data_IF_507269081087
#
_entry.id   IF_507269081087
#
_cell.length_a   1.000
_cell.length_b   1.000
_cell.length_c   1.000
_cell.angle_alpha   90.00
_cell.angle_beta   90.00
_cell.angle_gamma   90.00
#
_symmetry.space_group_name_H-M   'P 1'
#
loop_
_entity.id
_entity.type
_entity.pdbx_description
1 polymer ?
#
# COMPACT_ATOMS: atom_id res chain seq x y z
N UNK A 1 4.28 13.84 -7.32
CA UNK A 1 4.78 12.65 -6.92
C UNK A 1 3.88 11.56 -7.15
N UNK A 2 4.00 10.46 -8.40
CA UNK A 2 2.87 9.72 -8.76
C UNK A 2 2.98 8.49 -7.67
N UNK A 3 1.75 8.20 -6.70
CA UNK A 3 1.48 7.38 -5.98
C UNK A 3 1.28 5.98 -6.70
N UNK A 4 1.43 4.69 -6.41
CA UNK A 4 1.09 3.62 -6.95
C UNK A 4 0.14 3.49 -6.14
N UNK A 5 -1.16 3.33 -7.04
CA UNK A 5 -2.71 2.57 -6.17
C UNK A 5 -2.57 1.90 -6.40
N UNK A 6 -3.45 0.61 -5.20
CA UNK A 6 -3.63 -0.43 -5.23
C UNK A 6 -4.99 -0.90 -4.49
N UNK A 7 -6.22 -1.61 -4.89
CA UNK A 7 -7.27 -1.88 -4.92
C UNK A 7 -7.20 -2.85 -3.33
N UNK A 8 -8.65 -2.59 -2.33
CA UNK A 8 -8.17 -3.96 -0.97
C UNK A 8 -8.45 -5.02 -1.77
N UNK A 9 -8.61 -5.27 -2.86
CA UNK A 9 -9.05 -6.81 -3.22
C UNK A 9 -7.60 -7.43 -3.92
N UNK A 10 -6.46 -6.72 -3.48
CA UNK A 10 -5.45 -6.95 -4.51
C UNK A 10 -4.74 -8.25 -3.51
N UNK A 11 -4.44 -8.31 -2.18
CA UNK A 11 -4.22 -9.20 -1.36
C UNK A 11 -5.15 -10.33 -1.88
N UNK A 12 -6.26 -10.94 -2.13
CA UNK A 12 -7.37 -11.69 -2.33
C UNK A 12 -6.89 -12.00 -4.09
N UNK A 13 -6.48 -11.11 -4.60
CA UNK A 13 -6.14 -11.67 -5.80
C UNK A 13 -5.04 -12.24 -6.34
N UNK A 14 -4.23 -11.93 -4.91
CA UNK A 14 -2.99 -11.86 -5.69
C UNK A 14 -3.09 -14.08 -4.89
N UNK A 15 -4.07 -14.32 -4.16
CA UNK A 15 -4.36 -15.35 -3.33
C UNK A 15 -4.87 -16.47 -4.08
N UNK A 16 -5.85 -15.63 -4.95
CA UNK A 16 -6.85 -16.33 -6.00
C UNK A 16 -5.88 -16.55 -7.28
N UNK A 17 -5.23 -16.12 -7.54
CA UNK A 17 -3.91 -16.30 -8.52
C UNK A 17 -2.78 -17.49 -8.07
N UNK A 18 -3.12 -17.51 -6.99
CA UNK A 18 -1.84 -18.74 -6.41
C UNK A 18 -0.54 -18.08 -6.26
N UNK A 19 -0.24 -16.69 -6.73
CA UNK A 19 1.16 -15.94 -6.84
C UNK A 19 2.47 -16.14 -5.63
N UNK A 20 3.58 -16.61 -5.66
CA UNK A 20 4.31 -16.05 -4.69
C UNK A 20 4.72 -15.11 -4.24
N UNK A 21 5.03 -15.22 -2.76
CA UNK A 21 5.60 -13.47 -2.42
C UNK A 21 6.59 -13.06 -3.17
N UNK A 22 7.22 -13.90 -3.37
CA UNK A 22 8.25 -13.19 -5.06
C UNK A 22 7.87 -12.34 -5.97
N UNK A 23 6.33 -13.35 -6.64
CA UNK A 23 5.69 -12.84 -7.90
C UNK A 23 4.88 -11.13 -7.22
N UNK A 24 4.21 -11.30 -5.84
CA UNK A 24 3.61 -10.39 -5.69
C UNK A 24 4.58 -8.95 -5.44
N UNK A 25 5.43 -9.41 -4.62
CA UNK A 25 6.44 -7.90 -4.90
C UNK A 25 7.36 -8.06 -5.79
N UNK A 26 7.51 -8.72 -7.01
CA UNK A 26 8.00 -8.25 -8.45
C UNK A 26 7.33 -6.76 -8.95
N UNK A 27 5.17 -7.78 -9.07
CA UNK A 27 4.79 -7.18 -9.59
C UNK A 27 4.68 -5.33 -8.94
N UNK A 28 4.45 -5.49 -7.79
CA UNK A 28 4.49 -4.29 -6.74
C UNK A 28 5.80 -3.50 -7.35
N UNK A 29 6.83 -3.82 -7.38
CA UNK A 29 7.98 -2.86 -7.59
C UNK A 29 7.90 -2.54 -9.15
N UNK A 30 7.70 -3.36 -9.76
CA UNK A 30 7.08 -3.32 -11.55
C UNK A 30 5.96 -1.77 -11.42
N UNK A 31 5.08 -1.88 -11.03
CA UNK A 31 4.10 -0.87 -10.69
C UNK A 31 4.31 0.29 -10.14
N UNK A 32 5.47 0.35 -9.30
CA UNK A 32 6.02 1.67 -8.67
C UNK A 32 7.23 2.16 -9.80
N UNK A 33 7.79 1.16 -10.63
CA UNK A 33 8.84 1.90 -11.64
C UNK A 33 8.72 1.88 -12.78
N UNK A 34 7.26 1.46 -13.22
CA UNK A 34 6.63 2.13 -14.50
C UNK A 34 5.87 3.81 -13.97
N UNK A 35 5.44 3.68 -13.05
CA UNK A 35 4.61 5.35 -12.24
C UNK A 35 5.75 5.81 -12.31
N UNK A 36 7.19 5.89 -11.66
CA UNK A 36 8.30 6.59 -11.56
C UNK A 36 8.64 7.43 -12.91
N UNK A 37 8.68 6.32 -13.66
CA UNK A 37 9.27 6.90 -15.31
C UNK A 37 8.10 7.25 -16.58
N UNK A 38 7.07 6.71 -15.72
CA UNK A 38 5.64 6.61 -16.80
C UNK A 38 5.88 6.17 -17.89
N UNK A 39 6.08 4.83 -17.65
CA UNK A 39 5.97 3.96 -18.65
C UNK A 39 4.39 3.42 -19.81
N UNK A 40 3.60 3.51 -18.54
CA UNK A 40 1.89 3.36 -18.71
C UNK A 40 1.74 1.60 -18.59
N UNK A 41 2.53 1.18 -17.73
CA UNK A 41 2.81 -0.63 -17.60
C UNK A 41 3.70 -1.26 -18.52
N UNK A 42 4.05 -0.36 -19.55
CA UNK A 42 5.28 -1.39 -20.13
C UNK A 42 6.73 -1.29 -19.60
N UNK A 43 7.28 -2.61 -19.41
CA UNK A 43 8.92 -2.94 -18.61
C UNK A 43 9.29 -3.61 -20.02
N UNK A 44 10.36 -2.22 -20.19
CA UNK A 44 11.38 -3.48 -21.39
C UNK A 44 12.41 -4.09 -20.44
N UNK A 45 12.72 -5.27 -21.25
CA UNK A 45 13.19 -6.74 -21.01
C UNK A 45 14.60 -6.02 -20.18
N UNK A 46 15.16 -5.20 -20.21
CA UNK A 46 16.15 -4.62 -19.89
C UNK A 46 16.10 -3.70 -18.93
N UNK A 47 15.74 -3.24 -18.06
CA UNK A 47 14.49 -2.71 -17.12
C UNK A 47 14.35 -3.80 -15.83
N UNK A 48 13.97 -5.01 -15.76
CA UNK A 48 13.59 -6.18 -15.00
C UNK A 48 14.94 -6.23 -13.15
N UNK A 49 16.01 -6.17 -13.93
CA UNK A 49 16.97 -6.29 -13.09
C UNK A 49 17.23 -5.05 -12.43
N UNK A 50 16.31 -3.59 -12.73
CA UNK A 50 16.83 -2.31 -11.63
C UNK A 50 16.00 -2.44 -10.66
N UNK A 51 14.99 -2.98 -10.99
CA UNK A 51 13.99 -2.93 -9.83
C UNK A 51 13.28 -3.98 -9.19
N UNK A 52 13.25 -5.62 -10.08
CA UNK A 52 13.16 -7.00 -9.17
C UNK A 52 14.60 -7.38 -8.51
N UNK A 53 14.23 -7.42 -7.19
CA UNK A 53 15.15 -7.19 -6.17
C UNK A 53 15.51 -8.16 -5.37
N UNK A 54 13.89 -8.92 -6.25
CA UNK A 54 13.96 -10.92 -5.44
C UNK A 54 14.98 -11.82 -6.09
N UNK A 55 15.69 -12.62 -5.19
CA UNK A 55 16.72 -13.63 -5.70
C UNK A 55 15.84 -13.99 -6.92
N UNK A 56 14.74 -14.77 -6.90
CA UNK A 56 13.84 -15.58 -7.78
C UNK A 56 12.94 -14.43 -8.89
N UNK A 57 13.39 -13.57 -9.19
CA UNK A 57 13.06 -12.44 -10.33
C UNK A 57 12.70 -13.25 -11.55
N UNK A 58 13.33 -13.66 -12.44
CA UNK A 58 12.76 -14.96 -13.20
C UNK A 58 11.61 -15.72 -13.26
N UNK A 59 11.59 -16.50 -12.26
CA UNK A 59 11.13 -17.34 -12.02
C UNK A 59 9.57 -16.67 -11.63
N UNK A 60 9.76 -15.49 -10.93
CA UNK A 60 8.54 -14.51 -10.77
C UNK A 60 7.72 -14.27 -11.56
N UNK A 61 8.78 -13.35 -12.32
CA UNK A 61 7.90 -13.07 -14.33
C UNK A 61 6.96 -14.28 -14.66
N UNK A 62 8.00 -15.35 -14.56
CA UNK A 62 7.38 -16.44 -15.17
C UNK A 62 5.93 -17.05 -14.84
N UNK A 63 6.04 -16.77 -13.35
CA UNK A 63 4.68 -16.59 -12.85
C UNK A 63 3.55 -15.67 -12.93
N UNK A 64 3.93 -14.46 -13.15
CA UNK A 64 3.25 -13.67 -13.15
C UNK A 64 2.63 -13.48 -14.51
N UNK A 65 3.11 -14.18 -15.69
CA UNK A 65 2.91 -14.35 -16.83
C UNK A 65 1.45 -15.88 -17.03
N UNK A 66 1.98 -16.48 -16.67
CA UNK A 66 1.55 -17.75 -16.09
C UNK A 66 -0.25 -17.53 -15.66
N UNK A 67 -0.15 -16.22 -14.28
CA UNK A 67 -1.29 -16.14 -14.05
C UNK A 67 -2.23 -15.06 -14.91
N UNK A 68 -1.59 -14.17 -15.82
CA UNK A 68 -2.19 -13.24 -16.63
C UNK A 68 -2.14 -11.84 -16.40
N UNK A 69 -1.04 -11.96 -15.00
CA UNK A 69 -0.71 -10.38 -14.64
C UNK A 69 -0.31 -9.76 -15.70
N UNK A 70 0.92 -10.12 -16.21
CA UNK A 70 1.90 -9.56 -16.73
C UNK A 70 1.29 -10.17 -18.68
N UNK A 71 1.57 -9.23 -19.58
CA UNK A 71 1.44 -9.99 -20.75
C UNK A 71 3.09 -9.69 -21.23
N UNK A 72 3.30 -10.68 -22.32
CA UNK A 72 4.73 -10.60 -23.23
C UNK A 72 4.15 -9.33 -24.31
N UNK A 73 5.50 -8.63 -24.91
CA UNK A 73 5.69 -8.24 -25.99
C UNK A 73 6.70 -8.19 -26.63
N UNK A 74 6.65 -7.68 -27.69
CA UNK A 74 8.19 -8.00 -28.32
C UNK A 74 9.60 -7.78 -28.17
N UNK A 75 9.48 -6.51 -27.06
CA UNK A 75 10.87 -5.79 -26.21
C UNK A 75 10.82 -5.92 -24.46
N UNK A 76 9.84 -6.55 -23.90
CA UNK A 76 9.71 -7.13 -22.37
C UNK A 76 8.09 -7.32 -22.20
N UNK A 77 8.02 -6.69 -21.23
CA UNK A 77 6.25 -7.10 -20.43
C UNK A 77 5.39 -6.06 -20.37
N UNK A 78 4.05 -6.62 -20.37
CA UNK A 78 2.79 -5.30 -20.47
C UNK A 78 2.21 -5.48 -18.89
N UNK A 79 2.23 -5.09 -17.83
CA UNK A 79 1.60 -4.91 -16.64
C UNK A 79 0.54 -5.19 -16.63
N UNK A 80 -0.82 -5.75 -16.83
CA UNK A 80 -2.22 -5.78 -17.06
C UNK A 80 -3.20 -5.76 -16.16
N UNK A 81 -3.15 -6.16 -14.67
CA UNK A 81 -3.27 -5.99 -13.23
C UNK A 81 -3.21 -4.83 -12.81
N UNK A 82 -4.18 -4.18 -12.08
CA UNK A 82 -3.70 -2.98 -11.37
C UNK A 82 -3.85 -1.50 -12.29
N UNK A 83 -3.18 -1.77 -13.63
CA UNK A 83 -2.43 -0.65 -14.50
C UNK A 83 -3.50 0.33 -15.27
N UNK A 84 -5.00 0.05 -15.14
CA UNK A 84 -5.74 0.46 -14.78
C UNK A 84 -6.31 2.01 -13.97
N UNK A 85 -6.06 1.34 -12.58
CA UNK A 85 -6.10 2.45 -11.64
C UNK A 85 -4.84 3.09 -11.73
N UNK A 86 -3.81 3.07 -12.56
CA UNK A 86 -2.97 4.05 -12.34
C UNK A 86 -2.96 5.32 -13.51
N UNK A 87 -2.83 6.30 -13.36
CA UNK A 87 -2.58 7.56 -13.99
C UNK A 87 -2.13 7.60 -15.25
N UNK A 88 -2.43 7.38 -16.40
CA UNK A 88 -1.37 7.47 -17.47
C UNK A 88 -0.25 8.81 -17.74
N UNK A 89 0.39 8.20 -18.46
CA UNK A 89 1.67 9.34 -18.52
C UNK A 89 1.52 10.86 -19.13
N UNK A 90 -0.02 11.01 -19.93
CA UNK A 90 -0.33 11.82 -20.27
C UNK A 90 -0.99 12.89 -19.28
N UNK A 91 -1.73 12.50 -18.52
CA UNK A 91 -2.68 12.59 -17.13
C UNK A 91 -1.61 13.21 -16.01
N UNK A 92 -0.89 12.97 -15.99
CA UNK A 92 0.66 13.16 -14.68
C UNK A 92 1.25 14.56 -15.78
N UNK A 93 1.69 14.35 -16.78
CA UNK A 93 2.15 15.31 -17.15
C UNK A 93 0.99 16.39 -17.57
N UNK A 94 0.36 16.35 -17.46
CA UNK A 94 -1.45 17.59 -17.68
C UNK A 94 -1.32 18.15 -16.12
N UNK A 95 -1.54 16.95 -15.60
CA UNK A 95 -1.24 17.20 -13.60
C UNK A 95 -0.06 18.06 -13.75
N UNK A 96 0.90 18.12 -13.72
CA UNK A 96 2.33 18.75 -13.74
C UNK A 96 2.30 20.12 -14.09
N UNK A 97 1.61 20.60 -15.17
CA UNK A 97 1.94 21.53 -16.09
C UNK A 97 0.87 22.73 -15.42
N UNK A 98 -0.52 21.87 -15.33
CA UNK A 98 -1.54 22.61 -14.48
C UNK A 98 -1.26 23.27 -12.64
N UNK A 99 -0.17 22.51 -12.14
CA UNK A 99 0.64 22.67 -10.84
C UNK A 99 1.13 23.96 -11.26
N UNK A 100 2.34 23.56 -12.11
CA UNK A 100 3.36 24.74 -12.30
C UNK A 100 2.84 26.03 -12.67
N UNK A 101 1.30 25.71 -13.52
CA UNK A 101 0.71 26.96 -13.74
C UNK A 101 0.07 28.02 -12.26
N UNK A 102 -0.32 27.17 -11.86
CA UNK A 102 -0.93 27.85 -10.19
C UNK A 102 -0.10 28.41 -9.64
N UNK A 103 1.54 27.44 -9.47
CA UNK A 103 2.08 28.10 -8.50
C UNK A 103 2.76 29.55 -9.23
N UNK A 104 3.23 29.47 -10.19
CA UNK A 104 3.38 30.96 -11.03
C UNK A 104 2.73 31.53 -11.19
N UNK A 105 1.20 31.75 -10.82
CA UNK A 105 0.48 32.79 -10.19
C UNK A 105 0.20 32.97 -8.99
N UNK A 106 0.73 31.88 -8.14
CA UNK A 106 1.19 32.21 -6.71
C UNK A 106 1.78 32.63 -6.72
N UNK A 107 3.01 32.73 -7.21
CA UNK A 107 4.71 33.64 -7.14
C UNK A 107 4.43 34.80 -7.53
N UNK A 108 3.48 35.35 -8.19
CA UNK A 108 3.42 36.09 -8.83
C UNK A 108 2.96 37.24 -8.17
N UNK A 109 1.49 36.54 -7.52
CA UNK A 109 0.99 37.72 -6.41
C UNK A 109 1.92 38.07 -5.38
N UNK A 110 2.73 36.41 -4.61
CA UNK A 110 3.15 37.45 -3.62
C UNK A 110 4.86 37.46 -3.63
N UNK A 111 5.00 38.51 -5.01
CA UNK A 111 6.29 38.93 -5.48
C UNK A 111 6.22 40.42 -4.55
N UNK A 112 7.25 40.09 -3.26
CA UNK A 112 7.38 41.09 -2.69
C UNK A 112 8.39 41.82 -3.43
N UNK A 113 8.84 42.81 -3.81
CA UNK A 113 9.46 43.88 -4.57
C UNK A 113 10.86 43.69 -3.81
N UNK A 114 11.94 43.21 -3.90
CA UNK A 114 13.06 43.68 -3.12
C UNK A 114 13.28 45.14 -3.11
N UNK A 115 13.38 46.25 -2.14
CA UNK A 115 13.45 47.58 -2.27
C UNK A 115 14.71 47.20 -1.92
N UNK A 116 15.74 47.85 -2.86
CA UNK A 116 16.95 48.13 -2.79
C UNK A 116 17.23 48.92 -2.23
N UNK A 117 17.15 48.78 -0.53
CA UNK A 117 18.08 49.88 0.27
C UNK A 117 19.06 48.72 1.18
N UNK A 118 20.42 49.02 0.20
CA UNK A 118 21.36 48.52 1.11
C UNK A 118 21.65 49.43 2.20
N UNK A 119 21.58 48.91 3.93
CA UNK A 119 22.33 48.87 5.08
C UNK A 119 22.60 47.91 5.52
N UNK A 120 24.03 47.41 6.35
CA UNK A 120 24.14 46.45 7.11
C UNK A 120 23.92 47.56 8.35
N UNK A 121 23.03 46.71 8.98
CA UNK A 121 22.55 46.92 10.76
C UNK A 121 22.29 45.84 11.11
N UNK A 122 23.35 45.17 11.87
CA UNK A 122 23.24 43.89 12.79
C UNK A 122 22.69 44.34 14.01
N UNK A 123 21.28 44.12 14.01
CA UNK A 123 20.91 44.03 15.56
C UNK A 123 19.41 42.76 15.82
N UNK A 124 20.13 41.69 16.77
CA UNK A 124 19.63 40.82 16.62
C UNK A 124 18.31 41.13 18.01
N UNK A 125 17.18 41.30 18.05
CA UNK A 125 16.46 41.59 18.74
C UNK A 125 15.16 40.80 18.56
N UNK A 126 14.47 39.41 18.93
CA UNK A 126 13.45 38.98 19.25
C UNK A 126 11.94 39.70 20.12
N UNK A 127 11.38 39.48 19.13
CA UNK A 127 9.84 39.01 19.76
C UNK A 127 8.92 38.52 18.92
N UNK A 128 7.90 37.53 19.44
CA UNK A 128 6.91 36.99 18.83
C UNK A 128 5.60 38.25 18.95
N UNK A 129 5.29 38.30 18.19
CA UNK A 129 3.55 39.06 17.94
C UNK A 129 2.67 38.22 17.35
N UNK A 130 2.11 37.58 18.34
CA UNK A 130 0.88 37.00 17.64
C UNK A 130 0.08 37.71 18.05
N UNK A 131 -0.65 38.71 16.86
CA UNK A 131 -2.15 38.85 16.86
C UNK A 131 -3.26 38.23 16.32
N UNK A 132 -4.08 38.15 17.50
CA UNK A 132 -4.90 37.14 17.77
C UNK A 132 -5.90 38.46 18.02
N UNK A 133 -6.81 38.75 16.75
CA UNK A 133 -7.99 39.32 16.93
C UNK A 133 -9.16 38.76 15.73
N UNK A 134 -9.82 38.07 15.79
CA UNK A 134 -10.63 37.83 15.01
C UNK A 134 -12.26 38.97 15.09
N UNK A 135 -12.87 38.95 14.33
CA UNK A 135 -14.17 39.38 14.04
C UNK A 135 -15.18 38.76 12.61
N UNK A 136 -15.48 38.10 12.56
CA UNK A 136 -16.32 37.93 11.55
C UNK A 136 -16.91 38.61 10.72
N UNK A 137 -16.65 37.90 9.52
CA UNK A 137 -17.45 38.52 7.96
C UNK A 137 -17.43 36.97 7.00
N UNK A 138 -19.08 36.29 7.55
CA UNK A 138 -19.50 35.54 6.56
C UNK A 138 -19.46 35.84 5.22
N UNK A 139 -18.39 34.98 4.59
CA UNK A 139 -18.74 34.65 2.58
C UNK A 139 -19.45 33.82 2.45
N UNK A 140 -21.18 34.47 1.94
CA UNK A 140 -21.64 33.70 1.04
C UNK A 140 -20.94 33.43 -0.42
N UNK A 141 -20.63 32.29 -0.31
CA UNK A 141 -19.50 32.33 -1.98
C UNK A 141 -21.12 31.30 -2.41
N UNK A 142 -21.38 32.59 -3.58
CA UNK A 142 -22.64 31.79 -4.72
C UNK A 142 -22.02 30.50 -5.24
N UNK A 143 -22.89 29.12 -4.87
CA UNK A 143 -22.39 27.83 -5.74
C UNK A 143 -23.06 28.41 -6.90
N UNK A 144 -22.63 27.77 -8.24
CA UNK A 144 -23.29 28.27 -9.60
C UNK A 144 -24.23 26.66 -9.46
N UNK A 145 -25.36 26.81 -9.62
CA UNK A 145 -26.07 25.66 -10.18
C UNK A 145 -26.02 24.76 -11.42
N UNK A 146 -26.12 23.61 -11.36
CA UNK A 146 -25.95 22.47 -12.41
C UNK A 146 -27.28 21.95 -12.16
N UNK A 147 -28.16 21.81 -12.93
CA UNK A 147 -29.28 21.12 -12.54
C UNK A 147 -29.58 20.00 -13.14
N UNK A 148 -29.52 18.69 -12.40
CA UNK A 148 -29.55 16.87 -12.98
C UNK A 148 -30.79 16.94 -12.41
N UNK A 149 -31.23 16.41 -13.11
CA UNK A 149 -32.68 15.59 -12.95
C UNK A 149 -32.78 14.56 -12.92
N UNK A 150 -33.50 14.38 -11.05
CA UNK A 150 -33.59 12.71 -10.27
C UNK A 150 -34.31 11.96 -11.30
N UNK A 151 -34.07 10.75 -11.39
CA UNK A 151 -35.40 10.13 -12.12
C UNK A 151 -35.42 8.96 -10.68
N UNK A 152 -36.31 8.89 -10.48
CA UNK A 152 -36.75 8.40 -9.17
C UNK A 152 -37.13 6.92 -9.33
N UNK A 153 -36.36 5.64 -9.40
CA UNK A 153 -36.34 4.24 -9.71
C UNK A 153 -36.80 4.36 -8.32
N UNK A 154 -38.26 3.22 -7.59
CA UNK A 154 -38.03 2.84 -6.28
C UNK A 154 -37.68 1.80 -6.64
N UNK A 155 -36.80 1.18 -5.45
CA UNK A 155 -36.37 -0.23 -5.05
C UNK A 155 -36.87 -0.12 -3.52
N UNK A 156 -37.77 -0.90 -3.68
CA UNK A 156 -38.23 -1.87 -2.87
C UNK A 156 -37.37 -2.44 -1.89
N UNK A 157 -37.34 -2.46 -0.45
CA UNK A 157 -37.57 -3.25 0.68
C UNK A 157 -35.88 -4.16 0.42
N UNK A 158 -35.12 -4.17 1.32
CA UNK A 158 -33.95 -5.04 1.31
C UNK A 158 -33.91 -4.80 2.77
N UNK A 159 -34.26 -5.71 4.02
CA UNK A 159 -34.59 -5.57 5.62
C UNK A 159 -33.24 -5.72 5.55
N UNK A 160 -32.54 -5.28 6.84
CA UNK A 160 -31.21 -4.89 7.31
C UNK A 160 -31.05 -6.14 8.15
N UNK A 161 -30.21 -7.26 8.11
CA UNK A 161 -29.40 -8.28 8.63
C UNK A 161 -28.25 -7.66 9.60
N UNK A 162 -28.70 -7.93 10.93
CA UNK A 162 -28.00 -7.08 11.78
C UNK A 162 -26.24 -8.11 11.79
N UNK A 163 -25.43 -7.25 11.70
CA UNK A 163 -23.99 -8.02 11.74
C UNK A 163 -23.68 -9.03 12.97
N UNK A 164 -23.12 -10.08 12.70
CA UNK A 164 -22.75 -10.65 13.60
C UNK A 164 -21.66 -10.55 14.62
N UNK A 165 -22.15 -10.38 15.72
CA UNK A 165 -20.61 -10.04 16.84
C UNK A 165 -19.31 -10.53 16.77
N UNK A 166 -18.50 -9.71 17.20
CA UNK A 166 -16.79 -10.67 17.00
C UNK A 166 -16.20 -11.55 18.31
N UNK A 167 -16.64 -12.28 18.59
CA UNK A 167 -17.21 -13.51 19.68
C UNK A 167 -16.66 -14.73 19.24
N UNK A 168 -16.69 -15.13 17.61
CA UNK A 168 -16.62 -16.71 17.41
C UNK A 168 -15.39 -17.19 16.41
N UNK A 169 -14.14 -16.40 16.73
CA UNK A 169 -12.95 -16.18 16.40
C UNK A 169 -11.48 -16.89 16.72
N UNK A 170 -11.57 -17.59 18.40
CA UNK A 170 -10.77 -18.46 18.80
C UNK A 170 -10.99 -19.38 18.96
N UNK A 171 -10.00 -20.41 18.12
CA UNK A 171 -10.08 -21.95 18.27
C UNK A 171 -10.32 -22.46 20.00
N UNK A 172 -10.87 -23.85 19.94
CA UNK A 172 -11.06 -23.77 21.28
C UNK A 172 -9.88 -24.44 21.72
N UNK A 173 -9.28 -23.94 22.84
CA UNK A 173 -8.07 -24.07 23.56
C UNK A 173 -8.44 -26.49 23.72
N UNK A 174 -7.02 -26.84 23.19
CA UNK A 174 -8.15 -28.49 23.42
C UNK A 174 -7.39 -28.62 25.02
N UNK A 175 -8.85 -29.66 25.40
CA UNK A 175 -8.51 -29.56 26.79
C UNK A 175 -7.76 -30.71 27.54
N UNK A 176 -7.08 -31.13 26.50
CA UNK A 176 -5.58 -32.10 26.71
C UNK A 176 -4.47 -32.44 26.32
N UNK A 177 -3.84 -32.58 27.22
CA UNK A 177 -2.37 -32.23 26.17
C UNK A 177 -2.11 -33.17 24.93
N UNK A 178 -1.56 -32.73 23.87
CA UNK A 178 -1.81 -33.70 22.53
C UNK A 178 -0.32 -35.13 22.75
N UNK A 179 0.37 -34.28 23.48
CA UNK A 179 1.78 -35.45 23.68
C UNK A 179 1.37 -36.88 24.98
N UNK A 180 0.64 -36.17 25.98
CA UNK A 180 0.38 -37.13 27.01
C UNK A 180 -1.22 -37.40 27.30
N UNK A 181 -2.13 -36.86 26.99
CA UNK A 181 -3.68 -36.91 27.02
C UNK A 181 -4.02 -36.17 28.39
N UNK A 182 -2.73 -35.67 29.29
CA UNK A 182 -3.56 -34.93 30.66
C UNK A 182 -4.40 -33.97 30.10
N UNK A 183 -5.50 -33.64 31.41
CA UNK A 183 -7.09 -32.65 31.24
C UNK A 183 -6.44 -31.84 32.16
N UNK A 184 -6.69 -30.41 31.65
CA UNK A 184 -6.29 -29.49 32.97
C UNK A 184 -5.14 -28.88 33.44
N UNK A 185 -3.70 -29.56 32.44
CA UNK A 185 -2.77 -28.68 32.39
C UNK A 185 -2.54 -27.11 31.50
N UNK A 186 -1.50 -26.44 32.24
CA UNK A 186 -1.59 -25.34 31.32
C UNK A 186 -0.71 -25.22 29.90
N UNK A 187 -1.50 -25.51 28.89
CA UNK A 187 -1.30 -25.83 27.40
C UNK A 187 -0.40 -24.85 26.70
N UNK A 188 0.64 -25.05 26.22
CA UNK A 188 1.38 -24.08 25.47
C UNK A 188 0.60 -23.89 24.05
N UNK A 189 0.24 -22.50 23.01
CA UNK A 189 -0.80 -22.94 21.72
C UNK A 189 -0.43 -24.16 21.16
N UNK A 190 0.28 -24.68 21.27
CA UNK A 190 0.69 -26.28 20.10
C UNK A 190 -0.33 -27.21 21.21
N UNK A 191 -1.12 -26.69 21.91
CA UNK A 191 -1.51 -28.03 22.75
C UNK A 191 -0.80 -28.90 23.26
N UNK A 192 0.10 -28.59 23.65
CA UNK A 192 1.52 -29.61 24.60
C UNK A 192 1.32 -28.47 26.03
N UNK A 193 1.54 -29.74 27.13
CA UNK A 193 1.74 -29.42 28.25
C UNK A 193 3.34 -29.28 28.87
N UNK A 194 3.89 -28.43 29.65
CA UNK A 194 5.15 -28.13 29.66
C UNK A 194 6.14 -29.00 30.02
N UNK A 195 5.99 -30.11 29.94
CA UNK A 195 6.78 -31.68 29.94
C UNK A 195 7.10 -32.18 28.73
N UNK A 196 5.75 -32.43 28.26
CA UNK A 196 5.58 -32.85 26.68
C UNK A 196 6.61 -31.39 25.96
N UNK A 197 6.02 -30.32 25.90
CA UNK A 197 6.73 -29.25 25.44
C UNK A 197 8.79 -29.56 25.91
N UNK A 198 8.98 -29.44 26.60
CA UNK A 198 10.55 -29.45 27.00
C UNK A 198 10.73 -30.47 26.67
N UNK A 199 10.42 -32.31 26.32
CA UNK A 199 10.85 -33.29 25.65
C UNK A 199 11.10 -33.13 24.11
N UNK A 200 9.98 -31.88 23.67
CA UNK A 200 10.04 -32.05 21.83
C UNK A 200 10.99 -31.30 21.69
N UNK A 201 11.45 -29.99 22.55
CA UNK A 201 12.48 -28.96 22.71
C UNK A 201 13.82 -29.78 22.49
N UNK A 202 13.76 -30.56 23.79
CA UNK A 202 15.34 -31.13 23.53
C UNK A 202 15.43 -32.06 22.64
N UNK A 203 14.61 -32.92 21.89
CA UNK A 203 14.97 -33.84 21.03
C UNK A 203 15.56 -32.97 19.56
N UNK A 204 14.33 -32.17 19.20
CA UNK A 204 15.27 -31.39 18.45
C UNK A 204 16.87 -30.36 18.66
N UNK A 205 16.83 -30.57 19.67
CA UNK A 205 18.24 -29.78 20.24
C UNK A 205 19.29 -31.13 19.70
N UNK A 206 19.14 -32.09 20.22
CA UNK A 206 19.46 -33.35 19.66
C UNK A 206 20.02 -34.12 18.22
N UNK A 207 18.82 -33.41 17.60
CA UNK A 207 18.71 -33.78 16.40
C UNK A 207 19.66 -33.09 15.45
N UNK A 208 19.35 -31.83 16.35
CA UNK A 208 20.56 -30.84 15.05
C UNK A 208 21.97 -30.96 15.52
N UNK A 209 22.46 -31.23 16.95
CA UNK A 209 23.87 -31.45 17.32
C UNK A 209 23.74 -32.90 17.25
N UNK A 210 23.76 -33.95 16.74
CA UNK A 210 24.18 -34.93 16.72
C UNK A 210 24.91 -35.70 16.17
N UNK A 211 25.47 -35.03 15.07
CA UNK A 211 26.07 -35.43 13.46
C UNK A 211 27.90 -35.04 13.89
N UNK A 212 27.96 -35.76 14.83
CA UNK A 212 29.82 -35.26 14.79
C UNK A 212 30.18 -36.56 16.01
N UNK A 213 30.51 -37.66 15.76
CA UNK A 213 31.23 -38.65 16.44
C UNK A 213 30.93 -39.87 16.08
N UNK A 214 30.96 -41.02 15.10
CA UNK A 214 31.43 -42.27 15.30
C UNK A 214 32.21 -42.54 13.60
#
# INVERSE_FOLDING_TARGET
MTWTKLGDEFPDDCERAELSDAAVRTHVEALCWSNRLLLDGHIPMRHLGRFAFSQDADRAVSELLAAGWWGETEDGYLLMHDITEQRSREQVLASRETAKGRQARWRGKHRVEPDNAVTNAVTRRGRNAVTRDGTGQDRSGSKPSQEEKEVHVREDAITEAEPPTEETLSPPRPDACSGCGKVGSSLTAGGLCRRCHGEAVSRSYNLDNGRSSA
#
